data_IF_396175349732
#
_entry.id   IF_396175349732
#
_cell.length_a   1.000
_cell.length_b   1.000
_cell.length_c   1.000
_cell.angle_alpha   90.00
_cell.angle_beta   90.00
_cell.angle_gamma   90.00
#
_symmetry.space_group_name_H-M   'P 1'
#
loop_
_entity.id
_entity.type
_entity.pdbx_description
1 polymer ?
#
# COMPACT_ATOMS: atom_id res chain seq x y z
N UNK A 1 5.89 -31.32 -8.85
CA UNK A 1 6.47 -30.08 -8.64
C UNK A 1 6.04 -29.00 -7.26
N UNK A 2 6.30 -28.65 -6.74
CA UNK A 2 6.23 -27.35 -5.53
C UNK A 2 5.00 -26.32 -6.19
N UNK A 3 4.36 -25.70 -5.52
CA UNK A 3 3.73 -24.73 -6.15
C UNK A 3 4.58 -23.45 -6.68
N UNK A 4 4.44 -22.59 -7.62
CA UNK A 4 5.17 -21.50 -7.56
C UNK A 4 5.39 -20.71 -6.78
N UNK A 5 3.89 -20.05 -6.02
CA UNK A 5 3.87 -19.54 -4.91
C UNK A 5 3.95 -20.09 -3.66
N UNK A 6 5.05 -20.36 -2.72
CA UNK A 6 4.57 -21.32 -1.60
C UNK A 6 5.83 -20.43 0.40
N UNK A 7 4.96 -20.19 0.69
CA UNK A 7 5.42 -19.73 1.86
C UNK A 7 5.78 -20.92 3.04
N UNK A 8 5.73 -22.11 2.92
CA UNK A 8 6.23 -23.12 3.96
C UNK A 8 7.67 -22.70 4.42
N UNK A 9 7.52 -22.97 6.03
CA UNK A 9 8.26 -22.38 6.80
C UNK A 9 8.65 -20.76 6.80
N UNK A 10 7.50 -19.81 6.18
CA UNK A 10 7.98 -18.26 6.15
C UNK A 10 7.05 -18.04 7.28
N UNK A 11 7.11 -16.91 8.18
CA UNK A 11 6.79 -16.10 9.28
C UNK A 11 6.61 -14.80 8.67
N UNK A 12 5.20 -14.56 8.22
CA UNK A 12 4.58 -13.27 7.41
C UNK A 12 4.32 -12.01 8.28
N UNK A 13 4.20 -11.22 8.01
CA UNK A 13 3.04 -9.75 8.44
C UNK A 13 2.73 -9.83 7.36
N UNK A 14 1.10 -9.48 7.80
CA UNK A 14 0.41 -8.49 6.99
C UNK A 14 -0.40 -7.37 7.37
N UNK A 15 -0.19 -5.62 7.55
CA UNK A 15 -0.78 -4.59 7.82
C UNK A 15 -2.34 -4.30 7.42
N UNK A 16 -2.96 -3.96 7.37
CA UNK A 16 -4.37 -3.97 7.19
C UNK A 16 -4.83 -5.63 6.89
N UNK A 17 -4.82 -6.46 7.48
CA UNK A 17 -5.29 -7.85 7.06
C UNK A 17 -6.60 -8.23 7.24
N UNK A 18 -7.59 -6.98 8.52
CA UNK A 18 -9.19 -7.22 8.22
C UNK A 18 -10.14 -7.47 7.78
N UNK A 19 -9.94 -6.44 6.22
CA UNK A 19 -10.57 -6.08 5.24
C UNK A 19 -9.92 -6.46 3.95
N UNK A 20 -10.95 -6.33 2.88
CA UNK A 20 -10.43 -6.36 1.22
C UNK A 20 -9.53 -6.75 0.91
N UNK A 21 -8.24 -5.95 0.25
CA UNK A 21 -7.02 -7.07 -0.17
C UNK A 21 -6.11 -7.61 0.77
N UNK A 22 -6.12 -7.42 2.12
CA UNK A 22 -5.54 -7.68 3.25
C UNK A 22 -5.75 -8.86 3.54
N UNK A 23 -7.61 -9.15 3.82
CA UNK A 23 -7.87 -10.09 3.89
C UNK A 23 -8.12 -11.63 3.09
N UNK A 24 -8.08 -10.93 2.01
CA UNK A 24 -7.70 -11.73 0.98
C UNK A 24 -6.53 -12.24 0.65
N UNK A 25 -5.45 -11.36 1.24
CA UNK A 25 -3.86 -11.88 1.45
C UNK A 25 -3.77 -13.28 1.98
N UNK A 26 -4.56 -12.98 2.98
CA UNK A 26 -4.35 -13.71 4.32
C UNK A 26 -4.67 -15.21 4.16
N UNK A 27 -5.73 -15.49 4.03
CA UNK A 27 -6.62 -16.28 2.39
C UNK A 27 -5.28 -16.35 1.38
N UNK A 28 -4.97 -16.02 0.72
CA UNK A 28 -3.93 -16.31 -0.11
C UNK A 28 -2.70 -16.81 0.63
N UNK A 29 -1.85 -16.41 1.78
CA UNK A 29 -1.02 -16.92 2.01
C UNK A 29 -0.59 -18.39 2.57
N UNK A 30 -2.29 -18.43 3.81
CA UNK A 30 -2.58 -19.79 3.95
C UNK A 30 -2.86 -20.43 3.04
N UNK A 31 -3.59 -20.46 2.33
CA UNK A 31 -3.43 -21.26 1.14
C UNK A 31 -2.11 -21.99 0.39
N UNK A 32 -1.21 -20.60 0.37
CA UNK A 32 0.25 -21.03 -0.05
C UNK A 32 1.23 -21.76 1.18
N UNK A 33 0.38 -22.16 2.23
CA UNK A 33 1.36 -22.95 3.30
C UNK A 33 2.15 -22.19 4.20
N UNK A 34 1.86 -20.32 4.25
CA UNK A 34 2.68 -20.02 5.21
C UNK A 34 2.56 -20.41 6.35
N UNK A 35 3.56 -20.97 7.52
CA UNK A 35 3.78 -21.21 8.66
C UNK A 35 3.30 -20.23 9.88
N UNK A 36 3.37 -18.85 9.59
CA UNK A 36 3.03 -17.99 10.88
C UNK A 36 2.77 -16.76 9.51
N UNK A 37 1.23 -16.40 10.00
CA UNK A 37 0.65 -15.39 9.53
C UNK A 37 0.01 -14.08 10.95
N UNK A 38 0.99 -13.13 11.35
CA UNK A 38 0.61 -12.28 11.73
C UNK A 38 0.13 -11.06 11.21
N UNK A 39 -1.09 -10.69 11.59
CA UNK A 39 -1.72 -9.64 11.67
C UNK A 39 -2.17 -8.29 11.83
N UNK A 40 -1.90 -7.30 11.63
CA UNK A 40 -1.57 -5.77 12.51
C UNK A 40 -3.02 -5.01 11.57
N UNK A 41 -4.01 -4.74 12.69
CA UNK A 41 -5.16 -3.81 11.98
C UNK A 41 -6.28 -3.35 13.54
N UNK A 42 -6.36 -2.28 13.26
CA UNK A 42 -7.52 -1.77 14.71
C UNK A 42 -8.84 -2.45 14.54
N UNK A 43 -9.01 -3.42 13.25
CA UNK A 43 -9.98 -4.29 13.18
C UNK A 43 -9.76 -5.31 13.46
N UNK A 44 -10.46 -6.45 14.27
CA UNK A 44 -10.31 -7.74 14.50
C UNK A 44 -10.36 -8.79 13.00
N UNK A 45 -9.18 -9.26 13.20
CA UNK A 45 -8.91 -10.42 11.54
C UNK A 45 -9.99 -11.23 11.83
N UNK A 46 -10.63 -12.12 10.78
CA UNK A 46 -11.74 -13.03 11.01
C UNK A 46 -10.77 -14.32 10.21
N UNK A 47 -9.83 -13.89 9.26
CA UNK A 47 -9.05 -14.72 8.54
C UNK A 47 -8.00 -15.53 9.42
N UNK A 48 -7.95 -16.60 8.84
CA UNK A 48 -7.08 -17.93 9.15
C UNK A 48 -5.09 -17.25 9.80
N UNK A 49 -5.39 -16.61 10.58
CA UNK A 49 -4.01 -15.80 11.19
C UNK A 49 -3.70 -16.56 12.49
N UNK A 50 -2.25 -17.01 13.11
CA UNK A 50 -2.08 -17.15 14.04
C UNK A 50 -1.54 -16.04 15.00
N UNK A 51 -1.51 -15.25 15.00
CA UNK A 51 -1.49 -13.74 15.73
C UNK A 51 -2.08 -12.47 15.53
N UNK A 52 -2.74 -12.39 16.49
CA UNK A 52 -3.54 -10.57 15.67
C UNK A 52 -2.72 -9.65 16.35
N UNK A 53 -2.54 -8.75 16.07
CA UNK A 53 -1.89 -7.14 16.94
C UNK A 53 -2.91 -6.36 16.47
N UNK A 54 -3.66 -5.65 17.59
CA UNK A 54 -4.63 -4.51 17.45
C UNK A 54 -3.43 -3.43 17.71
N UNK A 55 -3.39 -2.33 16.18
CA UNK A 55 -2.38 -1.69 16.31
C UNK A 55 -2.92 -0.62 15.54
N UNK A 56 -3.17 0.94 16.21
CA UNK A 56 -3.09 2.08 15.07
C UNK A 56 -2.24 2.64 14.53
N UNK A 57 -1.98 2.36 13.17
CA UNK A 57 -0.86 3.05 12.20
C UNK A 57 -1.17 4.11 11.95
N UNK A 58 -1.76 5.02 12.40
CA UNK A 58 -1.59 6.86 13.12
C UNK A 58 -1.05 7.08 13.98
N UNK A 59 -0.52 6.08 15.21
CA UNK A 59 0.08 6.73 16.56
C UNK A 59 1.55 5.94 16.10
N UNK A 60 2.25 6.76 16.27
CA UNK A 60 3.59 5.95 16.19
C UNK A 60 3.81 4.93 17.87
N UNK A 61 3.18 5.39 18.76
CA UNK A 61 3.52 4.67 19.78
C UNK A 61 3.11 3.52 19.90
N UNK A 62 1.85 2.79 19.22
CA UNK A 62 1.19 1.87 18.85
C UNK A 62 1.50 1.37 18.26
N UNK A 63 1.95 2.10 16.97
CA UNK A 63 3.09 0.90 15.98
C UNK A 63 4.17 0.03 16.80
N UNK A 64 5.43 1.40 17.50
CA UNK A 64 6.21 0.67 18.47
C UNK A 64 6.05 -0.65 19.13
N UNK A 65 4.45 -0.29 20.16
CA UNK A 65 4.11 -1.40 20.78
C UNK A 65 4.34 -2.85 19.92
N UNK A 66 2.90 -2.79 18.79
CA UNK A 66 3.35 -3.71 17.52
C UNK A 66 4.72 -4.42 17.61
N UNK A 67 5.47 -3.59 16.69
CA UNK A 67 7.08 -3.66 16.71
C UNK A 67 7.43 -4.92 17.90
N UNK A 68 7.17 -4.43 18.89
CA UNK A 68 8.23 -5.13 19.88
C UNK A 68 7.15 -7.08 20.39
N UNK A 69 6.15 -6.37 19.93
CA UNK A 69 5.10 -7.93 20.30
C UNK A 69 5.15 -9.80 18.49
N UNK A 70 6.29 -8.97 17.66
CA UNK A 70 6.34 -8.98 16.36
C UNK A 70 8.11 -10.12 16.81
N UNK A 71 7.77 -11.48 16.01
CA UNK A 71 9.16 -12.09 16.58
C UNK A 71 10.04 -11.49 16.03
N UNK A 72 11.34 -12.52 16.26
CA UNK A 72 12.65 -11.89 16.28
C UNK A 72 13.07 -12.12 14.71
N UNK A 73 12.74 -12.48 13.82
CA UNK A 73 12.74 -13.14 12.61
C UNK A 73 11.34 -12.80 11.77
N UNK A 74 11.41 -12.30 10.84
CA UNK A 74 10.39 -12.22 10.02
C UNK A 74 10.99 -12.30 8.26
N UNK A 75 9.75 -13.71 7.60
CA UNK A 75 10.34 -13.23 6.39
C UNK A 75 10.09 -12.93 5.18
N UNK A 76 8.75 -11.79 5.41
CA UNK A 76 7.70 -10.89 4.54
C UNK A 76 7.05 -10.17 5.24
N UNK A 77 7.50 -9.34 5.16
CA UNK A 77 6.68 -7.89 5.71
C UNK A 77 5.95 -7.28 4.48
N UNK A 78 4.32 -7.43 4.28
CA UNK A 78 3.30 -6.95 3.53
C UNK A 78 2.70 -5.71 4.20
N UNK A 79 3.23 -4.31 4.08
CA UNK A 79 2.54 -3.24 3.88
C UNK A 79 1.49 -2.64 3.45
N UNK A 80 0.13 -3.25 3.68
CA UNK A 80 -0.91 -2.64 2.52
C UNK A 80 -2.19 -2.14 3.28
N UNK A 81 -2.04 -1.96 5.03
CA UNK A 81 -2.81 -1.07 5.65
C UNK A 81 -2.84 0.82 4.39
N UNK A 82 -3.87 1.01 4.53
CA UNK A 82 -4.02 2.16 3.70
C UNK A 82 -5.34 3.01 3.83
N UNK A 83 -5.63 4.13 3.99
CA UNK A 83 -6.69 4.80 4.22
C UNK A 83 -6.70 5.68 3.33
N UNK A 84 -8.35 6.64 3.03
CA UNK A 84 -8.69 7.43 1.77
C UNK A 84 -8.60 8.81 2.55
N UNK A 85 -8.59 9.70 1.57
CA UNK A 85 -8.37 11.30 1.89
C UNK A 85 -10.06 11.81 2.87
N UNK A 86 -10.91 10.39 3.09
CA UNK A 86 -12.38 11.06 4.10
C UNK A 86 -11.64 11.14 5.31
N UNK A 87 -10.49 10.91 5.62
CA UNK A 87 -9.83 11.22 6.72
C UNK A 87 -8.86 12.68 6.78
N UNK A 88 -8.41 12.94 7.97
CA UNK A 88 -7.63 14.05 8.40
C UNK A 88 -6.57 13.72 7.72
N UNK A 89 -5.39 14.80 6.82
CA UNK A 89 -4.78 14.79 6.78
C UNK A 89 -3.39 14.30 7.25
N UNK A 90 -3.44 14.34 8.52
CA UNK A 90 -2.10 13.53 9.35
C UNK A 90 -2.56 12.51 9.60
N UNK A 91 -3.50 11.41 9.12
CA UNK A 91 -4.06 10.46 9.75
C UNK A 91 -3.77 9.72 8.49
N UNK A 92 -4.25 10.18 6.88
CA UNK A 92 -3.87 9.96 5.99
C UNK A 92 -2.37 9.35 5.58
N UNK A 93 -1.64 10.41 5.88
CA UNK A 93 0.29 10.54 5.81
C UNK A 93 0.77 9.97 6.77
N UNK A 94 0.36 9.87 8.18
CA UNK A 94 0.49 8.69 9.06
C UNK A 94 0.38 7.45 8.51
N UNK A 95 -0.80 6.94 8.15
CA UNK A 95 -1.11 5.65 7.81
C UNK A 95 -0.24 4.91 6.87
N UNK A 96 -0.36 5.75 5.63
CA UNK A 96 -0.04 5.45 4.47
C UNK A 96 1.45 5.83 4.12
N UNK A 97 2.20 6.53 4.82
CA UNK A 97 4.09 6.72 4.16
C UNK A 97 4.37 6.94 5.40
N UNK A 98 4.23 7.37 6.91
CA UNK A 98 5.08 6.94 7.86
C UNK A 98 4.95 5.92 9.02
N UNK A 99 3.52 5.72 8.93
CA UNK A 99 4.08 3.97 9.23
C UNK A 99 4.79 3.29 8.68
N UNK A 100 4.49 3.02 7.23
CA UNK A 100 5.51 2.17 6.14
C UNK A 100 6.93 2.41 6.11
N UNK A 101 6.99 3.34 6.49
CA UNK A 101 8.87 3.55 6.61
C UNK A 101 8.99 3.45 7.55
N UNK A 102 8.29 3.63 8.95
CA UNK A 102 8.73 2.95 10.63
C UNK A 102 8.70 1.88 10.54
N UNK A 103 7.71 0.88 9.49
CA UNK A 103 7.64 -0.51 9.84
C UNK A 103 8.90 -1.13 9.58
N UNK A 104 9.17 -0.55 8.18
CA UNK A 104 10.55 -1.08 7.40
C UNK A 104 12.00 -0.69 7.90
N UNK A 105 11.82 0.68 8.72
CA UNK A 105 13.00 0.86 9.90
C UNK A 105 13.62 -0.03 10.71
N UNK A 106 12.83 -0.63 11.22
CA UNK A 106 12.44 -0.94 12.77
C UNK A 106 12.76 -2.23 12.09
N UNK A 107 12.11 -2.97 11.08
CA UNK A 107 12.09 -4.40 11.21
C UNK A 107 12.94 -5.28 10.17
N UNK A 108 13.61 -4.29 9.29
CA UNK A 108 14.40 -4.87 8.24
C UNK A 108 15.75 -5.58 8.84
N UNK A 109 16.51 -5.32 10.07
CA UNK A 109 17.00 -5.71 10.94
C UNK A 109 16.87 -7.94 11.49
N UNK A 110 15.50 -7.59 11.58
CA UNK A 110 15.47 -8.84 11.44
C UNK A 110 14.53 -9.63 10.68
N UNK A 111 14.85 -9.11 9.31
CA UNK A 111 14.50 -9.72 7.96
C UNK A 111 16.02 -10.77 7.80
N UNK A 112 16.01 -11.70 7.56
CA UNK A 112 17.01 -12.48 7.42
C UNK A 112 17.68 -12.48 5.69
N UNK A 113 18.59 -12.37 4.84
CA UNK A 113 19.05 -13.19 3.55
C UNK A 113 18.21 -13.50 2.79
N UNK A 114 17.47 -13.24 1.72
CA UNK A 114 16.27 -14.13 1.01
C UNK A 114 14.93 -13.28 1.36
N UNK A 115 14.69 -12.83 1.89
CA UNK A 115 13.46 -12.29 2.64
C UNK A 115 12.81 -10.92 1.62
N UNK A 116 11.38 -10.52 1.89
CA UNK A 116 11.03 -9.57 1.59
C UNK A 116 9.79 -8.39 1.51
N UNK A 117 9.71 -7.60 1.37
CA UNK A 117 9.12 -6.60 1.55
C UNK A 117 8.39 -5.82 0.58
N UNK A 118 6.77 -6.20 0.36
CA UNK A 118 6.02 -5.25 -0.18
C UNK A 118 5.09 -4.69 0.38
N UNK A 119 4.79 -2.87 -0.63
CA UNK A 119 3.87 -2.28 -0.50
C UNK A 119 2.78 -2.39 -1.08
N UNK A 120 1.76 -1.78 -0.66
CA UNK A 120 0.70 -1.47 -1.03
C UNK A 120 0.31 -0.06 -1.43
N UNK A 121 0.75 0.21 -2.49
CA UNK A 121 0.68 1.94 -3.40
C UNK A 121 -0.73 1.89 -3.76
N UNK A 122 -0.22 2.63 -5.09
CA UNK A 122 -1.90 2.80 -6.16
C UNK A 122 -1.22 3.23 -7.29
N UNK A 123 -1.89 3.22 -8.86
CA UNK A 123 -2.55 3.88 -9.46
C UNK A 123 -1.93 5.64 -9.46
N UNK A 124 -3.04 5.94 -8.15
CA UNK A 124 -3.13 7.40 -8.06
C UNK A 124 -2.05 8.33 -7.59
N UNK A 125 -0.87 7.16 -7.34
CA UNK A 125 0.57 8.17 -6.92
C UNK A 125 1.82 7.83 -8.53
N UNK A 126 0.69 7.90 -9.46
CA UNK A 126 1.48 7.62 -11.03
C UNK A 126 2.49 8.53 -11.50
N UNK A 127 1.81 10.07 -10.61
CA UNK A 127 2.59 12.25 -10.69
C UNK A 127 3.80 11.45 -9.93
N UNK A 128 4.49 10.75 -9.31
CA UNK A 128 5.48 10.58 -8.22
C UNK A 128 6.71 11.84 -9.11
N UNK A 129 6.96 11.50 -10.54
CA UNK A 129 8.23 11.70 -10.64
C UNK A 129 8.38 13.07 -11.12
N UNK A 130 7.29 14.35 -11.22
CA UNK A 130 7.12 15.49 -10.97
C UNK A 130 7.27 16.02 -9.20
N UNK A 131 7.12 15.41 -8.33
CA UNK A 131 7.14 15.77 -7.44
C UNK A 131 8.50 14.68 -6.24
N UNK A 132 9.09 14.46 -7.07
CA UNK A 132 10.21 13.90 -6.55
C UNK A 132 11.32 14.31 -5.43
N UNK A 133 11.53 15.52 -5.80
CA UNK A 133 12.12 16.36 -4.62
C UNK A 133 11.60 16.63 -3.52
N UNK A 134 10.77 16.75 -3.48
CA UNK A 134 9.67 17.04 -2.42
C UNK A 134 9.67 15.81 -1.48
N UNK A 135 9.00 14.69 -1.98
CA UNK A 135 8.99 13.35 -1.46
C UNK A 135 10.26 12.67 -0.70
N UNK A 136 11.15 13.34 -1.97
CA UNK A 136 12.80 12.91 -0.91
C UNK A 136 12.79 13.87 0.12
N UNK A 137 12.48 15.01 -0.19
CA UNK A 137 12.68 15.78 1.48
C UNK A 137 11.84 15.50 2.66
N UNK A 138 10.67 14.91 1.97
CA UNK A 138 9.57 14.61 3.61
C UNK A 138 10.10 13.32 3.79
N UNK A 139 10.73 12.12 2.48
CA UNK A 139 11.06 11.08 3.42
C UNK A 139 12.34 10.83 4.20
N UNK A 140 13.16 11.95 4.13
CA UNK A 140 14.31 12.66 4.89
C UNK A 140 13.94 12.62 6.20
N UNK A 141 12.41 13.39 6.07
CA UNK A 141 12.61 13.90 7.78
C UNK A 141 12.06 12.35 8.87
N UNK A 142 13.42 12.06 9.34
CA UNK A 142 13.08 10.78 10.19
C UNK A 142 12.19 10.97 11.51
N UNK A 143 11.81 12.30 12.28
CA UNK A 143 10.92 12.43 13.62
C UNK A 143 9.53 12.66 13.22
N UNK A 144 8.58 12.00 12.95
CA UNK A 144 7.15 11.45 12.88
C UNK A 144 6.58 12.76 12.81
N UNK A 145 6.54 13.67 13.89
CA UNK A 145 5.71 15.06 14.00
C UNK A 145 6.44 15.74 13.00
N UNK A 146 7.53 16.05 12.63
CA UNK A 146 7.91 17.24 11.77
C UNK A 146 7.89 16.92 10.65
N UNK A 147 7.74 15.19 10.22
CA UNK A 147 7.35 15.08 9.02
C UNK A 147 5.81 15.46 8.86
N UNK A 148 5.08 15.31 9.29
CA UNK A 148 3.36 15.41 9.54
C UNK A 148 3.16 17.42 9.54
N UNK A 149 4.64 17.70 9.84
CA UNK A 149 4.17 19.57 10.26
C UNK A 149 5.23 20.03 9.24
N UNK A 150 5.93 19.25 8.05
CA UNK A 150 5.71 19.77 7.04
C UNK A 150 5.00 19.32 5.80
N UNK A 151 4.27 18.60 6.06
CA UNK A 151 3.27 18.00 5.10
C UNK A 151 2.12 19.34 5.00
N UNK A 152 1.80 19.45 6.31
CA UNK A 152 1.11 20.21 6.39
C UNK A 152 1.03 22.19 5.96
N UNK A 153 2.56 22.04 6.06
CA UNK A 153 3.58 23.22 5.64
C UNK A 153 3.43 23.07 3.87
N UNK A 154 2.80 21.94 3.53
CA UNK A 154 2.60 22.04 2.06
C UNK A 154 1.80 21.69 1.10
N UNK A 155 0.70 22.57 1.53
CA UNK A 155 -0.91 22.26 0.94
C UNK A 155 -1.12 22.54 -0.51
N UNK A 156 -0.08 22.53 -1.12
CA UNK A 156 -0.87 22.66 -2.60
C UNK A 156 0.23 21.40 -3.10
N UNK A 157 0.89 20.34 -2.38
CA UNK A 157 1.01 19.21 -2.57
C UNK A 157 0.22 17.77 -2.29
N UNK A 158 -0.55 18.80 -1.02
CA UNK A 158 -1.27 17.51 -0.42
C UNK A 158 -2.99 18.12 -0.32
N UNK A 159 -3.20 18.47 -1.65
CA UNK A 159 -4.93 18.70 -1.93
C UNK A 159 -5.18 18.01 -2.66
N UNK A 160 -5.01 16.58 -2.82
CA UNK A 160 -5.37 15.31 -3.12
C UNK A 160 -4.31 14.38 -1.36
N UNK A 161 -4.30 14.50 -0.74
CA UNK A 161 -3.63 13.63 0.07
C UNK A 161 -3.53 12.52 0.01
N UNK A 162 -4.26 11.85 -0.45
CA UNK A 162 -4.35 10.15 -0.99
C UNK A 162 -2.92 9.92 -2.06
N UNK A 163 -3.68 10.65 -3.02
CA UNK A 163 -2.76 10.83 -4.42
C UNK A 163 -0.88 10.96 -3.94
N UNK A 164 -1.08 11.75 -3.42
CA UNK A 164 0.35 12.66 -2.74
C UNK A 164 1.01 11.18 -1.79
N UNK A 165 0.16 10.34 -0.93
CA UNK A 165 0.66 9.48 -0.02
C UNK A 165 0.84 8.43 -0.88
N UNK A 166 0.31 8.06 -1.40
CA UNK A 166 0.43 6.89 -2.72
C UNK A 166 1.86 7.14 -3.76
N UNK A 167 1.68 8.61 -3.73
CA UNK A 167 3.03 8.86 -4.99
C UNK A 167 4.05 8.80 -3.80
N UNK A 168 4.55 9.06 -2.25
CA UNK A 168 5.51 8.68 -1.36
C UNK A 168 5.65 7.30 -1.02
N UNK A 169 4.36 6.42 -1.20
CA UNK A 169 4.65 4.79 -0.85
C UNK A 169 5.13 4.40 -2.08
N UNK A 170 5.16 4.61 -3.51
CA UNK A 170 6.05 4.50 -4.56
C UNK A 170 7.22 4.54 -5.00
N UNK A 171 7.89 6.38 -4.21
CA UNK A 171 9.51 6.73 -4.18
C UNK A 171 9.70 5.93 -3.16
N UNK A 172 9.43 5.93 -1.65
CA UNK A 172 9.55 5.53 -0.87
C UNK A 172 10.04 3.52 -1.08
N UNK A 173 9.63 2.81 -1.66
CA UNK A 173 10.04 1.64 -2.82
C UNK A 173 11.34 1.49 -3.50
N UNK A 174 11.61 2.87 -4.19
CA UNK A 174 12.49 2.93 -5.37
C UNK A 174 13.40 2.88 -4.10
N UNK A 175 13.62 4.25 -3.41
CA UNK A 175 14.58 5.00 -2.07
C UNK A 175 14.98 3.49 -1.44
N UNK A 176 14.08 2.49 -1.03
CA UNK A 176 14.78 1.74 -0.33
C UNK A 176 15.23 -0.12 -0.86
N UNK A 177 14.73 0.42 -2.10
CA UNK A 177 15.32 -1.07 -3.44
C UNK A 177 17.01 -1.13 -2.72
N UNK A 178 18.18 -0.14 -2.77
CA UNK A 178 19.17 -0.81 -3.32
C UNK A 178 19.88 -0.70 -1.97
N UNK A 179 19.15 -0.12 -0.66
CA UNK A 179 20.11 -0.40 0.47
C UNK A 179 19.54 -1.61 1.38
N UNK A 180 18.28 -2.06 1.05
CA UNK A 180 18.12 -3.31 1.59
C UNK A 180 18.44 -4.56 1.23
N UNK A 181 18.51 -4.31 -0.19
CA UNK A 181 19.38 -5.70 -0.97
C UNK A 181 20.61 -5.71 -1.03
N UNK A 182 21.37 -5.06 -0.29
CA UNK A 182 23.00 -4.94 0.67
C UNK A 182 22.62 -6.04 1.71
N UNK A 183 21.47 -6.08 2.10
CA UNK A 183 21.22 -7.07 3.59
C UNK A 183 20.61 -8.25 2.96
N UNK A 184 20.38 -8.63 1.81
CA UNK A 184 19.57 -9.41 0.56
C UNK A 184 17.81 -9.45 1.02
N UNK A 185 17.80 -8.16 1.03
CA UNK A 185 16.18 -8.12 1.20
C UNK A 185 15.73 -7.48 0.54
N UNK A 186 14.46 -7.68 -0.61
CA UNK A 186 13.86 -7.28 -2.11
C UNK A 186 12.88 -6.15 -1.15
N UNK A 187 12.45 -5.26 -1.44
CA UNK A 187 11.58 -4.30 -1.55
C UNK A 187 10.71 -3.79 -3.24
N UNK A 188 9.17 -4.49 -3.01
CA UNK A 188 8.55 -3.97 -4.04
C UNK A 188 7.18 -3.19 -3.64
N UNK A 189 6.18 -2.70 -4.56
CA UNK A 189 4.94 -2.63 -4.42
C UNK A 189 4.20 -3.07 -5.70
N UNK A 190 2.67 -3.11 -5.45
CA UNK A 190 1.75 -3.20 -6.31
C UNK A 190 1.14 -1.80 -6.21
N UNK A 191 0.76 -1.47 -7.85
CA UNK A 191 -0.48 -0.24 -7.39
C UNK A 191 -1.47 -0.76 -8.77
N UNK A 192 -2.53 -0.56 -8.06
CA UNK A 192 -3.87 -1.45 -7.99
C UNK A 192 -4.67 0.06 -8.90
N UNK A 193 -5.39 -0.30 -9.56
CA UNK A 193 -6.10 0.95 -10.10
C UNK A 193 -7.92 0.31 -8.90
N UNK A 194 -9.19 0.55 -9.65
CA UNK A 194 -10.02 0.17 -8.68
C UNK A 194 -10.63 -1.33 -8.33
N UNK A 195 -10.45 -1.16 -6.96
CA UNK A 195 -10.72 -2.41 -6.53
C UNK A 195 -11.85 -2.83 -5.64
N UNK A 196 -12.80 -3.45 -5.71
CA UNK A 196 -13.77 -3.85 -5.15
C UNK A 196 -13.36 -3.90 -3.91
N UNK A 197 -13.34 -3.22 -3.48
CA UNK A 197 -13.63 -3.38 -1.12
C UNK A 197 -13.97 -2.49 -0.63
N UNK A 198 -14.36 -2.20 0.27
CA UNK A 198 -15.13 -1.24 1.29
C UNK A 198 -14.48 0.26 1.40
N UNK A 199 -12.81 0.43 0.98
CA UNK A 199 -12.42 1.18 0.59
C UNK A 199 -13.07 2.27 -0.51
N UNK A 200 -13.45 1.43 -1.61
CA UNK A 200 -14.79 2.28 -2.77
C UNK A 200 -15.69 3.69 -1.99
N UNK A 201 -16.41 2.92 -1.18
CA UNK A 201 -16.97 3.73 -0.58
C UNK A 201 -16.86 5.71 0.05
N UNK A 202 -15.03 5.64 0.07
CA UNK A 202 -14.56 6.82 0.38
C UNK A 202 -14.27 7.53 -0.62
N UNK A 203 -14.05 6.53 -1.75
CA UNK A 203 -13.68 7.51 -2.93
C UNK A 203 -14.80 7.95 -3.79
N UNK A 204 -15.66 7.07 -3.50
CA UNK A 204 -16.94 8.01 -3.98
C UNK A 204 -17.80 8.98 -3.09
N UNK A 205 -17.13 9.21 -2.21
CA UNK A 205 -17.09 10.43 -1.42
C UNK A 205 -16.12 11.68 -2.15
N UNK A 206 -14.88 10.99 -2.38
CA UNK A 206 -13.80 12.26 -2.44
C UNK A 206 -14.11 12.20 -3.97
N UNK A 207 -14.04 11.64 -4.77
CA UNK A 207 -14.06 11.82 -6.48
C UNK A 207 -15.37 11.69 -6.97
N UNK A 208 -16.37 11.36 -6.46
CA UNK A 208 -17.65 10.96 -7.32
C UNK A 208 -17.97 9.99 -8.28
N UNK A 209 -18.65 8.90 -7.77
CA UNK A 209 -19.50 7.98 -8.55
C UNK A 209 -19.21 8.21 -10.01
N UNK A 210 -19.26 9.23 -10.47
CA UNK A 210 -19.44 9.30 -12.06
C UNK A 210 -18.17 9.14 -12.95
N UNK A 211 -16.92 9.43 -11.80
CA UNK A 211 -15.35 9.32 -11.86
C UNK A 211 -15.00 7.81 -11.90
N UNK A 212 -15.43 7.15 -10.93
CA UNK A 212 -15.12 6.14 -10.94
C UNK A 212 -15.70 5.04 -12.02
N UNK A 213 -17.13 5.37 -12.34
CA UNK A 213 -17.52 4.42 -13.42
C UNK A 213 -16.75 4.82 -14.29
N UNK A 214 -16.57 6.35 -14.79
CA UNK A 214 -15.85 6.47 -16.30
C UNK A 214 -14.28 5.82 -15.89
N UNK A 215 -13.69 5.59 -15.01
CA UNK A 215 -12.10 4.91 -14.35
C UNK A 215 -12.32 3.56 -14.89
N UNK A 216 -13.31 2.49 -14.11
CA UNK A 216 -13.58 1.63 -14.72
C UNK A 216 -14.09 1.32 -15.99
N UNK A 217 -14.95 1.56 -16.77
CA UNK A 217 -15.08 1.61 -18.21
C UNK A 217 -13.92 1.80 -19.03
N UNK A 218 -13.04 2.80 -18.60
CA UNK A 218 -11.75 2.39 -19.11
C UNK A 218 -10.71 1.27 -18.91
N UNK A 219 -10.90 0.59 -17.67
CA UNK A 219 -10.15 -0.16 -17.09
C UNK A 219 -10.93 -1.61 -17.47
N UNK A 220 -11.47 -2.06 -18.54
CA UNK A 220 -12.22 -3.26 -19.24
C UNK A 220 -13.71 -3.60 -18.22
N UNK A 221 -14.01 -2.59 -17.90
CA UNK A 221 -15.61 -2.28 -17.23
C UNK A 221 -15.91 -3.13 -16.00
N UNK A 222 -14.69 -3.24 -15.07
CA UNK A 222 -15.23 -4.22 -13.93
C UNK A 222 -14.09 -3.49 -13.09
N UNK A 223 -14.16 -3.36 -11.72
CA UNK A 223 -13.43 -3.37 -10.66
C UNK A 223 -12.41 -4.56 -10.70
N UNK A 224 -11.09 -4.09 -10.11
CA UNK A 224 -10.55 -5.83 -9.85
C UNK A 224 -10.92 -6.73 -8.14
N UNK A 225 -11.31 -7.66 -8.51
CA UNK A 225 -11.03 -8.69 -7.26
C UNK A 225 -10.41 -8.47 -6.15
N UNK A 226 -10.25 -8.28 -5.23
CA UNK A 226 -9.59 -8.02 -4.23
C UNK A 226 -8.48 -9.06 -3.84
N UNK A 227 -9.22 -10.35 -4.70
CA UNK A 227 -8.12 -11.92 -4.86
C UNK A 227 -6.73 -11.29 -5.94
N UNK A 228 -7.21 -10.87 -6.57
CA UNK A 228 -5.97 -10.08 -8.34
C UNK A 228 -5.34 -9.59 -7.53
N UNK A 229 -5.46 -8.59 -6.85
CA UNK A 229 -4.24 -7.96 -6.00
C UNK A 229 -3.69 -8.37 -4.91
N UNK A 230 -4.17 -9.62 -3.95
CA UNK A 230 -3.72 -10.68 -3.12
C UNK A 230 -2.72 -11.46 -4.07
N UNK A 231 -2.94 -11.96 -4.81
CA UNK A 231 -2.21 -12.63 -5.93
C UNK A 231 -0.95 -12.27 -6.79
N UNK A 232 -0.89 -10.64 -6.48
CA UNK A 232 0.19 -10.26 -6.80
C UNK A 232 1.30 -9.81 -6.07
N UNK A 233 0.86 -9.70 -4.73
CA UNK A 233 0.89 -9.80 -3.74
C UNK A 233 1.97 -10.74 -3.10
N UNK A 234 1.48 -11.58 -3.03
CA UNK A 234 1.51 -12.62 -2.33
C UNK A 234 2.80 -13.09 -3.55
N UNK A 235 2.65 -13.19 -5.06
CA UNK A 235 3.90 -13.24 -5.59
C UNK A 235 5.11 -12.49 -5.58
N UNK A 236 4.32 -11.32 -5.42
CA UNK A 236 6.43 -10.71 -4.85
C UNK A 236 6.97 -10.81 -4.02
N UNK A 237 6.19 -11.18 -2.42
CA UNK A 237 6.29 -11.43 -0.93
C UNK A 237 7.32 -12.81 -1.32
N UNK A 238 6.43 -13.50 -2.61
CA UNK A 238 7.61 -15.06 -2.33
C UNK A 238 8.98 -15.46 -3.32
N UNK A 239 9.16 -16.25 -3.21
CA UNK A 239 10.80 -16.74 -3.78
C UNK A 239 10.79 -16.73 -5.33
N UNK A 240 9.43 -17.21 -6.02
CA UNK A 240 9.37 -16.87 -7.28
C UNK A 240 9.63 -15.33 -7.82
N UNK A 241 9.93 -14.14 -6.99
CA UNK A 241 9.84 -12.86 -7.14
C UNK A 241 11.62 -12.75 -6.84
N UNK A 242 12.46 -13.89 -6.93
CA UNK A 242 13.58 -13.41 -6.39
C UNK A 242 14.50 -12.47 -7.06
N UNK A 243 14.66 -12.31 -8.16
CA UNK A 243 14.99 -11.49 -8.97
C UNK A 243 14.69 -10.28 -9.61
N UNK A 244 13.63 -9.86 -8.76
CA UNK A 244 12.69 -8.35 -8.95
C UNK A 244 12.75 -7.76 -7.28
N UNK A 245 13.27 -6.17 -7.78
CA UNK A 245 13.51 -5.79 -6.61
C UNK A 245 13.65 -4.23 -7.05
N UNK A 246 12.57 -3.16 -6.22
CA UNK A 246 12.51 -1.95 -6.46
C UNK A 246 11.62 -1.59 -7.78
N UNK A 247 10.69 -2.53 -7.98
CA UNK A 247 9.29 -1.78 -9.00
C UNK A 247 8.32 -1.94 -8.41
N UNK A 248 7.25 -0.72 -9.26
CA UNK A 248 6.16 -0.48 -8.66
C UNK A 248 5.07 -1.48 -9.59
N UNK A 249 4.69 -2.34 -9.18
CA UNK A 249 3.79 -3.47 -10.46
C UNK A 249 2.26 -2.63 -10.36
N UNK A 250 2.01 -2.56 -11.77
CA UNK A 250 0.77 -1.74 -12.17
C UNK A 250 -0.48 -2.88 -12.11
N UNK A 251 -1.30 -2.97 -11.38
CA UNK A 251 -2.72 -3.74 -11.49
C UNK A 251 -3.80 -2.63 -11.49
N UNK A 252 -3.73 -2.84 -13.09
CA UNK A 252 -5.16 -1.86 -13.45
C UNK A 252 -5.81 -1.92 -15.02
N UNK A 253 -5.85 -3.07 -15.25
CA UNK A 253 -6.43 -3.94 -16.65
C UNK A 253 -6.12 -2.96 -17.73
N UNK A 254 -4.67 -2.45 -17.50
CA UNK A 254 -3.73 -1.78 -18.62
C UNK A 254 -3.92 -0.01 -18.76
N UNK A 255 -5.04 0.31 -17.59
CA UNK A 255 -5.25 2.12 -17.80
C UNK A 255 -4.35 2.55 -17.72
N UNK A 256 -3.59 2.45 -17.34
CA UNK A 256 -2.25 3.32 -16.94
C UNK A 256 -1.11 3.09 -18.11
N UNK A 257 -1.44 1.94 -19.12
CA UNK A 257 -0.33 1.81 -20.23
C UNK A 257 -1.21 2.78 -21.12
N UNK A 258 -2.78 2.64 -21.31
CA UNK A 258 -3.48 3.22 -22.35
C UNK A 258 -3.40 4.81 -22.21
N UNK A 259 -2.96 5.53 -20.48
CA UNK A 259 -3.08 6.64 -20.53
C UNK A 259 -2.05 7.01 -20.74
N UNK A 260 -0.75 6.65 -20.75
CA UNK A 260 0.42 6.70 -20.63
C UNK A 260 0.69 6.80 -22.53
N UNK A 261 -0.08 6.21 -23.40
CA UNK A 261 0.08 5.90 -24.89
C UNK A 261 -1.09 6.91 -25.47
N UNK A 262 -1.42 7.65 -24.38
CA UNK A 262 -2.79 8.64 -25.33
C UNK A 262 -4.12 8.05 -26.22
N UNK A 263 -4.36 6.78 -25.73
CA UNK A 263 -5.15 5.85 -25.89
C UNK A 263 -6.57 6.22 -24.85
N UNK A 264 -6.56 6.65 -23.95
CA UNK A 264 -8.12 7.45 -23.30
C UNK A 264 -7.53 9.24 -23.81
N UNK A 265 -8.97 9.31 -23.79
CA UNK A 265 -8.93 10.62 -23.86
C UNK A 265 -9.66 11.05 -22.37
N UNK A 266 -8.63 12.03 -21.94
CA UNK A 266 -9.08 12.48 -20.57
C UNK A 266 -10.30 13.25 -20.35
N UNK A 267 -10.49 14.69 -21.69
CA UNK A 267 -11.26 15.34 -21.91
C UNK A 267 -12.44 14.76 -21.67
N UNK A 268 -12.99 13.39 -22.14
CA UNK A 268 -14.43 12.44 -21.74
C UNK A 268 -14.75 12.37 -20.51
N UNK A 269 -13.58 12.69 -18.79
CA UNK A 269 -13.91 12.45 -17.65
C UNK A 269 -14.71 13.39 -17.10
N UNK A 270 -15.65 12.74 -16.67
CA UNK A 270 -16.84 13.48 -15.86
C UNK A 270 -15.87 14.56 -15.01
N UNK A 271 -16.72 15.77 -14.87
CA UNK A 271 -16.07 16.76 -14.20
C UNK A 271 -16.56 16.63 -12.67
N UNK A 272 -15.30 16.73 -11.53
CA UNK A 272 -15.85 16.74 -10.14
C UNK A 272 -17.22 17.84 -9.91
N UNK A 273 -18.21 17.41 -10.11
CA UNK A 273 -19.31 18.26 -9.23
C UNK A 273 -18.90 18.54 -8.03
N UNK A 274 -19.06 19.47 -8.23
CA UNK A 274 -19.24 20.61 -6.54
C UNK A 274 -19.91 20.17 -5.82
N UNK A 275 -20.01 18.82 -5.30
CA UNK A 275 -20.99 17.62 -4.45
C UNK A 275 -20.79 18.36 -2.84
N UNK A 276 -19.93 19.70 -2.87
CA UNK A 276 -20.41 20.28 -1.53
C UNK A 276 -20.66 21.68 -1.23
N UNK A 277 -21.57 21.96 -1.80
CA UNK A 277 -22.35 23.32 -1.74
C UNK A 277 -24.11 22.92 -1.20
N UNK A 278 -24.27 22.01 -1.15
CA UNK A 278 -25.63 21.77 -0.33
C UNK A 278 -25.91 21.52 1.05
N UNK A 279 -25.41 21.75 1.90
CA UNK A 279 -26.20 21.70 3.30
C UNK A 279 -25.55 22.88 4.03
N UNK A 280 -26.70 23.99 3.70
CA UNK A 280 -27.18 25.20 4.28
C UNK A 280 -28.13 25.25 4.98
#
# INVERSE_FOLDING_TARGET
>A
MPPIINYENKTVVVTGAATGVGAALVDRLRAANAEHIIALDVKPCNGPVDQFITADLSDPAAIDDAIHRLPDSIDVLFNNAGVAATLPLRVVMGVNVLATRRLIASLHQRMPPGTAIVNTASTAGGGFMERMAQILELLAIDDWRQALDWVEAHPGLTQNAYGFSKECAQVLTLLQATPLAEHGIRINSVCPGMIDTPLVADFEITMGTPIIDWMVSQSGGRKAAPTEVADALAFLGSDAASYINGTNLLIDNGFSAAVTTNQIDYSSMPAVDALTNSSA
#
